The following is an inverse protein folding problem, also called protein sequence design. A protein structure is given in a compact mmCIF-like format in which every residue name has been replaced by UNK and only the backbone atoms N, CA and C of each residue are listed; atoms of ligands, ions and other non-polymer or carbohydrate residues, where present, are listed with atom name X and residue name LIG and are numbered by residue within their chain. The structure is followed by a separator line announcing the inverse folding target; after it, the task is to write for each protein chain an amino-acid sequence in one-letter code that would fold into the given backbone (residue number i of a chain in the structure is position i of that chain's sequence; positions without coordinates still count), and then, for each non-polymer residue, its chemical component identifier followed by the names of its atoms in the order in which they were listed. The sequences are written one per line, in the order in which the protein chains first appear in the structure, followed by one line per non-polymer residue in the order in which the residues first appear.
data_IF_488713464830
#
_entry.id   IF_488713464830
#
_cell.length_a   1.000
_cell.length_b   1.000
_cell.length_c   1.000
_cell.angle_alpha   90.00
_cell.angle_beta   90.00
_cell.angle_gamma   90.00
#
_symmetry.space_group_name_H-M   'P 1'
#
loop_
_entity.id
_entity.type
_entity.pdbx_description
1 polymer ?
#
# COMPACT_ATOMS: atom_id res chain seq x y z
N UNK A 1 2.53 -30.43 14.81
CA UNK A 1 1.22 -29.98 12.88
C UNK A 1 0.91 -28.69 13.56
N UNK A 2 0.93 -27.78 12.03
CA UNK A 2 1.04 -26.25 12.67
C UNK A 2 -0.93 -26.62 12.55
N UNK A 3 -1.54 -25.32 13.39
CA UNK A 3 -3.13 -24.97 13.49
C UNK A 3 -3.18 -25.01 12.24
N UNK A 4 -4.64 -25.27 11.83
CA UNK A 4 -5.42 -24.78 10.61
C UNK A 4 -4.94 -23.24 10.64
N UNK A 5 -5.46 -22.61 11.35
CA UNK A 5 -4.86 -21.07 11.98
C UNK A 5 -3.59 -20.52 11.57
N UNK A 6 -2.96 -21.34 12.13
CA UNK A 6 -1.33 -20.86 11.28
C UNK A 6 -1.06 -21.06 9.67
N UNK A 7 -1.77 -21.70 9.34
CA UNK A 7 -1.71 -22.43 7.96
C UNK A 7 -2.45 -21.06 7.44
N UNK A 8 -3.93 -20.92 7.90
CA UNK A 8 -4.14 -19.39 6.78
C UNK A 8 -3.38 -18.22 7.45
N UNK A 9 -2.95 -17.86 8.41
CA UNK A 9 -2.17 -16.99 8.74
C UNK A 9 -0.76 -16.52 7.67
N UNK A 10 0.27 -18.01 7.29
CA UNK A 10 0.81 -18.35 6.43
C UNK A 10 0.83 -17.78 5.24
N UNK A 11 -0.37 -18.11 4.61
CA UNK A 11 -1.01 -17.67 3.62
C UNK A 11 -1.56 -16.50 3.44
N UNK A 12 -2.02 -15.85 4.30
CA UNK A 12 -2.62 -14.33 3.85
C UNK A 12 -0.69 -13.66 3.90
N UNK A 13 0.58 -14.09 4.62
CA UNK A 13 1.38 -13.26 4.68
C UNK A 13 2.16 -13.21 3.75
N UNK A 14 2.20 -14.85 3.36
CA UNK A 14 2.35 -15.48 1.57
C UNK A 14 1.99 -14.56 -0.06
N UNK A 15 0.44 -13.66 0.76
CA UNK A 15 -0.24 -13.03 -0.32
C UNK A 15 -0.06 -11.09 0.16
N UNK A 16 0.48 -11.21 0.90
CA UNK A 16 0.70 -9.62 1.30
C UNK A 16 1.94 -9.04 0.70
N UNK A 17 3.23 -10.12 0.86
CA UNK A 17 4.21 -9.63 0.81
C UNK A 17 4.45 -10.65 -0.74
N UNK A 18 5.69 -9.89 -1.25
CA UNK A 18 6.46 -10.78 -2.54
C UNK A 18 7.58 -10.85 -2.01
N UNK A 19 8.60 -11.90 -3.15
CA UNK A 19 9.97 -12.85 -2.69
C UNK A 19 10.84 -12.03 -2.04
N UNK A 20 10.67 -10.76 -2.27
CA UNK A 20 11.77 -9.57 -1.70
C UNK A 20 11.43 -8.60 -1.05
N UNK A 21 9.65 -9.34 -0.13
CA UNK A 21 9.57 -9.03 1.14
C UNK A 21 8.90 -7.53 1.15
N UNK A 22 8.63 -7.04 0.04
CA UNK A 22 7.96 -6.14 -0.44
C UNK A 22 6.57 -6.10 -0.39
N UNK A 23 5.89 -5.15 0.62
CA UNK A 23 4.27 -5.22 1.25
C UNK A 23 3.62 -4.51 -0.19
N UNK A 24 2.55 -5.53 -0.81
CA UNK A 24 1.59 -5.68 -1.79
C UNK A 24 0.32 -5.45 -1.29
N UNK A 25 -0.16 -4.88 -0.10
CA UNK A 25 -1.64 -4.88 0.28
C UNK A 25 -1.66 -3.28 0.02
N UNK A 26 -0.77 -2.48 -0.49
CA UNK A 26 -0.95 -1.08 -0.59
C UNK A 26 -1.75 -1.20 -2.31
N UNK A 27 -0.64 -2.09 -2.69
CA UNK A 27 -1.22 -2.44 -4.52
C UNK A 27 -2.05 -3.15 -4.43
N UNK A 28 -2.46 -4.10 -4.21
CA UNK A 28 -3.46 -4.75 -4.26
C UNK A 28 -4.77 -3.95 -4.23
N UNK A 29 -4.60 -3.19 -3.18
CA UNK A 29 -5.70 -1.77 -2.86
C UNK A 29 -6.21 -1.17 -3.48
N UNK A 30 -4.68 -0.43 -4.29
CA UNK A 30 -5.11 0.51 -5.56
C UNK A 30 -5.36 -0.11 -6.52
N UNK A 31 -5.33 -1.39 -6.89
CA UNK A 31 -5.92 -1.78 -8.00
C UNK A 31 -7.51 -2.48 -8.06
N UNK A 32 -8.21 -2.55 -6.76
CA UNK A 32 -9.10 -2.77 -6.19
C UNK A 32 -10.26 -1.50 -6.69
N UNK A 33 -9.60 -0.54 -6.89
CA UNK A 33 -10.08 0.93 -6.70
C UNK A 33 -10.33 0.85 -8.24
N UNK A 34 -11.95 1.71 -8.51
CA UNK A 34 -11.59 2.62 -10.04
C UNK A 34 -10.80 3.28 -10.07
N UNK A 35 -10.87 3.62 -11.49
CA UNK A 35 -10.09 5.12 -12.26
C UNK A 35 -9.97 6.08 -11.20
N UNK A 36 -11.20 6.27 -11.04
CA UNK A 36 -11.79 7.83 -10.95
C UNK A 36 -11.14 7.44 -9.11
N UNK A 37 -11.46 7.05 -8.32
CA UNK A 37 -11.23 7.00 -6.79
C UNK A 37 -9.68 7.08 -6.85
N UNK A 38 -8.76 6.05 -7.31
CA UNK A 38 -7.06 6.04 -7.59
C UNK A 38 -6.95 7.01 -7.80
N UNK A 39 -7.30 8.03 -8.68
CA UNK A 39 -6.94 9.33 -9.33
C UNK A 39 -7.11 10.33 -8.01
N UNK A 40 -8.21 10.41 -6.93
CA UNK A 40 -8.23 11.10 -6.19
C UNK A 40 -7.71 10.91 -4.98
N UNK A 41 -7.21 9.05 -4.63
CA UNK A 41 -6.26 8.89 -3.57
C UNK A 41 -5.14 9.64 -3.76
N UNK A 42 -4.80 9.34 -4.95
CA UNK A 42 -3.16 10.08 -5.59
C UNK A 42 -2.61 11.24 -5.63
N UNK A 43 -4.33 12.10 -5.62
CA UNK A 43 -4.27 13.97 -5.54
C UNK A 43 -3.94 14.15 -4.15
N UNK A 44 -4.96 13.46 -3.14
CA UNK A 44 -4.87 13.68 -1.69
C UNK A 44 -3.38 13.28 -0.77
N UNK A 45 -3.11 12.31 -1.33
CA UNK A 45 -1.94 12.02 -1.44
C UNK A 45 -0.70 12.77 -1.94
N UNK A 46 -0.44 13.12 -2.97
CA UNK A 46 0.44 13.92 -3.35
C UNK A 46 -0.28 15.54 -2.45
N UNK A 47 -1.26 16.23 -2.05
CA UNK A 47 -1.62 17.33 -1.37
C UNK A 47 -0.55 17.32 -0.17
N UNK A 48 -0.49 16.10 0.46
CA UNK A 48 -0.26 16.01 1.93
C UNK A 48 1.01 15.42 1.51
N UNK A 49 1.73 15.15 0.86
CA UNK A 49 3.27 15.26 0.56
C UNK A 49 3.89 16.24 0.65
N UNK A 50 3.03 17.39 -0.24
CA UNK A 50 3.40 18.63 -0.60
C UNK A 50 3.56 19.36 1.23
N UNK A 51 2.37 19.18 1.90
CA UNK A 51 2.80 19.83 3.40
C UNK A 51 3.45 19.51 3.97
N UNK A 52 3.81 18.28 3.73
CA UNK A 52 5.01 17.34 5.03
C UNK A 52 6.55 17.63 4.27
N UNK A 53 6.73 18.55 3.26
CA UNK A 53 7.73 18.65 3.16
C UNK A 53 7.62 20.27 2.69
N UNK A 54 8.63 20.90 4.06
CA UNK A 54 8.57 22.39 4.36
C UNK A 54 9.46 22.55 3.60
N UNK A 55 8.96 23.58 2.14
CA UNK A 55 9.91 24.02 1.08
C UNK A 55 11.06 23.52 0.92
N UNK A 56 10.71 22.82 -0.39
CA UNK A 56 12.24 22.03 -0.98
C UNK A 56 12.66 23.87 -1.94
N UNK A 57 11.60 25.15 -1.98
CA UNK A 57 11.73 26.17 -2.35
C UNK A 57 12.49 26.70 -1.28
N UNK A 58 14.27 26.65 -0.40
CA UNK A 58 14.81 27.36 -0.06
C UNK A 58 15.93 28.04 -0.97
N UNK A 59 15.67 29.10 -1.76
CA UNK A 59 16.58 30.01 -2.62
C UNK A 59 15.71 31.14 -3.81
#
# INVERSE_FOLDING_TARGET
MLTAADQELETLNQKAFDSAGVDLTQIDWMLSLTPYERLQVLYETSASLARLMPDADTD
#
